data_IF_473628760608
#
_entry.id   IF_473628760608
#
_cell.length_a   1.000
_cell.length_b   1.000
_cell.length_c   1.000
_cell.angle_alpha   90.00
_cell.angle_beta   90.00
_cell.angle_gamma   90.00
#
_symmetry.space_group_name_H-M   'P 1'
#
loop_
_entity.id
_entity.type
_entity.pdbx_description
1 polymer ?
#
# COMPACT_ATOMS: atom_id res chain seq x y z
N UNK A 1 30.50 2.88 2.00
CA UNK A 1 29.69 2.90 1.11
C UNK A 1 28.51 1.52 1.59
N UNK A 2 27.45 1.85 2.79
CA UNK A 2 26.56 0.58 2.96
C UNK A 2 25.37 0.78 2.18
N UNK A 3 24.75 -0.71 0.79
CA UNK A 3 24.06 -0.57 0.31
C UNK A 3 22.98 -0.88 1.41
N UNK A 4 21.65 -0.54 1.52
CA UNK A 4 21.10 -1.00 2.79
C UNK A 4 20.31 -2.09 1.82
N UNK A 5 20.72 -3.50 1.94
CA UNK A 5 20.40 -4.47 1.64
C UNK A 5 18.69 -4.74 1.14
N UNK A 6 17.78 -3.68 1.84
CA UNK A 6 16.69 -3.19 1.35
C UNK A 6 15.90 -2.40 0.22
N UNK A 7 17.38 -1.97 -0.16
CA UNK A 7 17.26 -1.77 -1.72
C UNK A 7 16.43 -2.42 -2.63
N UNK A 8 16.74 -3.87 -2.53
CA UNK A 8 16.69 -4.77 -3.79
C UNK A 8 15.25 -6.20 -3.25
N UNK A 9 14.37 -5.26 -2.58
CA UNK A 9 13.13 -5.97 -1.73
C UNK A 9 12.28 -5.14 -2.77
N UNK A 10 11.66 -5.55 -3.68
CA UNK A 10 10.27 -4.67 -4.40
C UNK A 10 9.04 -4.78 -3.23
N UNK A 11 8.66 -5.84 -2.65
CA UNK A 11 8.18 -6.17 -1.05
C UNK A 11 8.43 -4.46 -0.04
N UNK A 12 9.72 -3.93 -0.07
CA UNK A 12 9.78 -3.06 0.80
C UNK A 12 8.94 -1.59 0.71
N UNK A 13 8.17 -1.58 1.98
CA UNK A 13 7.37 -1.10 2.05
C UNK A 13 7.72 0.25 2.60
N UNK A 14 7.77 2.00 1.74
CA UNK A 14 8.21 3.04 1.62
C UNK A 14 7.38 4.18 1.68
N UNK A 15 7.94 4.94 2.26
CA UNK A 15 7.08 6.52 1.89
C UNK A 15 6.02 6.48 1.05
N UNK A 16 4.95 7.04 1.48
CA UNK A 16 3.75 6.83 -0.20
C UNK A 16 3.27 5.89 -0.35
N UNK A 17 3.92 4.82 -0.04
CA UNK A 17 2.59 3.42 -0.69
C UNK A 17 1.67 3.21 0.23
N UNK A 18 0.86 2.62 -0.87
CA UNK A 18 -0.70 2.26 -0.30
C UNK A 18 -0.60 1.30 0.51
N UNK A 19 -1.13 1.13 1.42
CA UNK A 19 -0.64 -0.35 2.33
C UNK A 19 -2.47 -0.76 2.84
N UNK A 20 -2.70 -2.13 2.97
CA UNK A 20 -3.54 -2.54 3.61
C UNK A 20 -3.07 -3.50 4.77
N UNK A 21 -4.19 -3.79 5.66
CA UNK A 21 -3.46 -5.26 6.61
C UNK A 21 -3.51 -6.63 5.85
N UNK A 22 -2.33 -7.25 6.07
CA UNK A 22 -2.04 -8.40 5.55
C UNK A 22 -3.24 -9.43 6.62
N UNK A 23 -3.32 -10.71 5.61
CA UNK A 23 -4.03 -11.65 5.92
C UNK A 23 -3.47 -12.00 7.53
N UNK A 24 -1.99 -11.96 7.80
CA UNK A 24 -1.51 -11.91 9.03
C UNK A 24 -1.71 -11.19 10.15
N UNK A 25 -2.03 -9.90 9.59
CA UNK A 25 -2.05 -8.53 10.22
C UNK A 25 -3.36 -8.56 10.73
N UNK A 26 -4.46 -8.53 9.84
CA UNK A 26 -5.64 -9.04 10.64
C UNK A 26 -5.74 -10.18 11.56
N UNK A 27 -5.31 -11.37 11.35
CA UNK A 27 -5.49 -12.06 12.69
C UNK A 27 -5.35 -11.83 14.29
N UNK A 28 -4.37 -10.42 14.14
CA UNK A 28 -3.96 -10.31 15.31
C UNK A 28 -4.28 -8.86 15.69
N UNK A 29 -5.30 -8.17 14.63
CA UNK A 29 -6.06 -6.71 14.41
C UNK A 29 -7.30 -7.17 13.68
N UNK A 30 -8.28 -7.65 14.07
CA UNK A 30 -9.29 -7.87 13.08
C UNK A 30 -10.18 -7.03 13.36
N UNK A 31 -10.15 -5.73 13.84
CA UNK A 31 -10.40 -4.31 13.85
C UNK A 31 -10.13 -3.65 13.10
N UNK A 32 -9.31 -4.08 12.39
CA UNK A 32 -8.96 -3.24 11.46
C UNK A 32 -9.15 -3.12 10.10
N UNK A 33 -9.78 -4.58 9.27
CA UNK A 33 -10.67 -5.00 8.51
C UNK A 33 -9.99 -4.56 7.39
N UNK A 34 -10.55 -4.35 6.19
CA UNK A 34 -9.88 -4.26 4.88
C UNK A 34 -9.66 -2.69 4.84
N UNK A 35 -9.06 -2.10 5.92
CA UNK A 35 -8.74 -0.39 5.54
C UNK A 35 -7.27 -0.27 4.99
N UNK A 36 -7.55 0.74 4.34
CA UNK A 36 -6.38 1.05 3.31
C UNK A 36 -5.87 2.48 4.10
N UNK A 37 -4.37 2.70 4.11
CA UNK A 37 -3.68 3.84 4.61
C UNK A 37 -2.78 4.08 3.89
N UNK A 38 -1.78 4.83 3.88
CA UNK A 38 -0.70 5.03 3.52
C UNK A 38 0.68 5.86 4.29
N UNK A 39 2.09 4.78 3.88
CA UNK A 39 3.12 5.49 4.83
C UNK A 39 3.67 6.69 4.68
N UNK A 40 3.04 7.41 6.01
CA UNK A 40 3.39 8.73 6.12
C UNK A 40 4.67 8.95 7.10
N UNK A 41 5.45 7.63 7.32
CA UNK A 41 6.70 7.69 7.92
C UNK A 41 7.19 6.46 8.15
N UNK A 42 9.18 6.48 8.70
CA UNK A 42 9.32 5.07 8.89
C UNK A 42 9.69 5.01 10.52
N UNK A 43 9.58 3.98 10.65
CA UNK A 43 9.62 4.11 12.30
C UNK A 43 10.91 3.08 12.58
N UNK A 44 11.11 1.96 13.20
CA UNK A 44 12.00 1.35 13.66
C UNK A 44 12.65 0.45 11.91
N UNK A 45 13.53 -0.72 11.97
CA UNK A 45 13.86 -1.48 10.78
C UNK A 45 12.54 -2.06 10.09
N UNK A 46 12.03 -2.49 10.79
CA UNK A 46 10.94 -3.58 11.00
C UNK A 46 9.48 -2.77 11.48
N UNK A 47 9.35 -1.20 11.39
CA UNK A 47 8.29 -0.93 11.60
C UNK A 47 7.65 0.44 10.31
N UNK A 48 6.32 0.85 10.48
CA UNK A 48 6.80 1.42 9.52
C UNK A 48 5.34 2.40 10.11
N UNK A 49 5.31 3.82 10.15
CA UNK A 49 3.83 4.34 10.64
C UNK A 49 2.91 4.71 9.04
N UNK A 50 1.53 4.61 9.49
CA UNK A 50 0.66 4.34 8.55
C UNK A 50 -0.31 5.30 8.64
N UNK A 51 -1.03 6.22 7.99
CA UNK A 51 -2.06 6.73 8.39
C UNK A 51 -2.99 6.31 7.23
N UNK A 52 -4.08 5.54 8.24
CA UNK A 52 -5.10 4.66 7.86
C UNK A 52 -6.48 5.06 7.00
N UNK A 53 -6.39 5.43 5.89
CA UNK A 53 -8.12 6.56 5.59
C UNK A 53 -9.51 6.62 6.48
N UNK A 54 -9.19 5.58 7.25
CA UNK A 54 -10.66 5.64 8.29
C UNK A 54 -10.08 6.56 9.47
N UNK A 55 -8.84 6.61 10.19
CA UNK A 55 -8.46 7.56 11.20
C UNK A 55 -7.68 8.35 11.33
N UNK A 56 -8.11 9.36 11.86
CA UNK A 56 -6.81 10.66 12.09
C UNK A 56 -5.91 10.34 12.32
N UNK A 57 -5.58 9.45 13.36
CA UNK A 57 -4.32 8.93 13.83
C UNK A 57 -3.30 7.86 13.15
N UNK A 58 -2.23 8.16 13.31
CA UNK A 58 -0.89 7.73 12.62
C UNK A 58 -0.46 6.59 13.71
N UNK A 59 -0.27 5.44 13.12
CA UNK A 59 0.23 3.97 13.59
C UNK A 59 1.04 3.77 13.69
N UNK A 60 2.26 3.03 14.54
CA UNK A 60 3.20 2.54 13.89
C UNK A 60 3.20 0.68 13.83
N UNK A 61 2.98 0.23 12.55
CA UNK A 61 3.05 -1.23 12.30
C UNK A 61 3.70 -1.68 11.97
N UNK A 62 3.92 -3.51 12.05
CA UNK A 62 5.00 -3.86 11.24
C UNK A 62 4.80 -4.27 10.23
N UNK A 63 6.10 -4.35 9.36
CA UNK A 63 6.27 -3.88 7.84
C UNK A 63 5.40 -5.42 7.38
N UNK A 64 5.41 -6.96 7.73
CA UNK A 64 5.18 -8.16 7.74
C UNK A 64 3.17 -8.44 7.95
N UNK A 65 2.74 -7.15 8.45
CA UNK A 65 1.35 -7.07 9.03
C UNK A 65 0.79 -6.23 7.93
N UNK A 66 1.62 -5.55 6.84
CA UNK A 66 0.80 -4.63 5.88
C UNK A 66 1.05 -5.86 4.37
N UNK A 67 0.11 -5.04 3.78
CA UNK A 67 0.94 -5.27 2.00
C UNK A 67 0.64 -4.60 1.44
N UNK A 68 1.26 -4.12 0.40
CA UNK A 68 1.15 -3.12 -0.73
C UNK A 68 -0.25 -3.15 -1.61
N UNK A 69 -1.08 -2.15 -0.89
CA UNK A 69 -2.41 -2.36 -2.09
C UNK A 69 -1.76 -1.73 -3.43
N UNK A 70 -1.83 -2.73 -4.49
CA UNK A 70 -2.11 -1.77 -5.78
C UNK A 70 -2.91 -0.26 -6.15
N UNK A 71 -2.05 0.28 -6.07
CA UNK A 71 -2.55 1.95 -6.96
C UNK A 71 -3.45 1.31 -7.79
N UNK A 72 -4.50 1.94 -7.38
CA UNK A 72 -5.69 1.60 -8.90
C UNK A 72 -5.21 2.58 -9.60
N UNK A 73 -3.67 1.79 -10.44
CA UNK A 73 -3.12 2.40 -11.64
C UNK A 73 -4.63 3.15 -12.45
N UNK A 74 -4.84 4.46 -12.98
CA UNK A 74 -5.68 5.36 -13.51
C UNK A 74 -5.08 4.84 -14.92
N UNK A 75 -4.40 3.30 -15.24
CA UNK A 75 -4.51 2.74 -16.28
C UNK A 75 -5.51 3.32 -17.66
N UNK A 76 -5.88 4.44 -18.14
CA UNK A 76 -6.62 3.86 -19.39
C UNK A 76 -8.27 4.61 -19.21
N UNK A 77 -8.84 5.31 -18.25
CA UNK A 77 -9.89 6.25 -19.37
C UNK A 77 -9.53 6.84 -20.56
N UNK A 78 -9.78 5.71 -21.66
CA UNK A 78 -10.14 6.32 -22.65
C UNK A 78 -9.87 5.07 -24.10
N UNK A 79 -11.13 4.18 -24.16
CA UNK A 79 -11.73 3.96 -25.16
C UNK A 79 -12.37 3.93 -25.47
N UNK A 80 -13.23 5.37 -25.81
CA UNK A 80 -14.53 5.37 -26.05
C UNK A 80 -14.15 6.43 -27.61
N UNK A 81 -14.75 5.66 -28.68
CA UNK A 81 -15.08 6.21 -29.88
C UNK A 81 -15.31 4.96 -31.16
N UNK A 82 -16.22 4.98 -31.67
CA UNK A 82 -17.21 3.69 -32.43
C UNK A 82 -16.24 3.47 -34.02
N UNK A 83 -16.35 2.32 -34.75
CA UNK A 83 -15.88 2.57 -36.01
C UNK A 83 -17.09 1.70 -36.38
N UNK A 84 -18.14 2.22 -36.45
CA UNK A 84 -19.12 1.96 -37.43
C UNK A 84 -18.42 2.52 -38.55
N UNK A 85 -18.60 1.52 -40.08
CA UNK A 85 -18.63 1.75 -41.30
C UNK A 85 -17.91 0.37 -42.01
N UNK A 86 -19.03 0.02 -42.22
CA UNK A 86 -19.96 -0.16 -43.98
C UNK A 86 -18.47 -0.43 -44.84
N UNK A 87 -18.45 -1.57 -45.61
CA UNK A 87 -18.98 -1.55 -47.06
C UNK A 87 -18.32 -3.83 -47.16
#
# INVERSE_FOLDING_TARGET
MMFDAHDLDPDWLTYGDRVRMSPLGLERHPSYGNREGVIVGMGTPNSVRVKFDDRVTVQAIHRDYLERTPVKSIAGRNSSGPAGRAS
#
